data_IF_198974067095
#
_entry.id   IF_198974067095
#
_cell.length_a   1.000
_cell.length_b   1.000
_cell.length_c   1.000
_cell.angle_alpha   90.00
_cell.angle_beta   90.00
_cell.angle_gamma   90.00
#
_symmetry.space_group_name_H-M   'P 1'
#
loop_
_entity.id
_entity.type
_entity.pdbx_description
1 polymer ?
#
# COMPACT_ATOMS: atom_id res chain seq x y z
N UNK A 1 -36.90 -7.65 -60.41
CA UNK A 1 -36.60 -6.26 -61.13
C UNK A 1 -36.03 -5.74 -59.82
N UNK A 2 -36.79 -5.58 -58.47
CA UNK A 2 -36.14 -4.73 -57.67
C UNK A 2 -34.37 -5.58 -57.11
N UNK A 3 -34.48 -6.44 -56.70
CA UNK A 3 -33.32 -7.24 -56.44
C UNK A 3 -32.53 -6.81 -57.02
N UNK A 4 -32.54 -6.35 -58.26
CA UNK A 4 -31.00 -5.89 -59.20
C UNK A 4 -30.78 -4.33 -59.29
N UNK A 5 -32.18 -4.29 -58.86
CA UNK A 5 -31.18 -2.72 -58.05
C UNK A 5 -30.81 -2.47 -57.27
N UNK A 6 -31.29 -3.38 -56.18
CA UNK A 6 -30.46 -3.59 -54.85
C UNK A 6 -28.96 -4.20 -54.83
N UNK A 7 -28.55 -4.70 -55.63
CA UNK A 7 -27.64 -5.72 -55.98
C UNK A 7 -26.61 -3.99 -56.84
N UNK A 8 -27.30 -3.32 -57.76
CA UNK A 8 -26.21 -2.59 -58.45
C UNK A 8 -25.92 -0.88 -57.10
N UNK A 9 -26.71 -0.99 -56.27
CA UNK A 9 -26.79 -0.22 -55.52
C UNK A 9 -25.24 -0.47 -54.49
N UNK A 10 -25.55 -1.46 -54.13
CA UNK A 10 -24.40 -2.46 -52.78
C UNK A 10 -23.19 -2.50 -53.71
N UNK A 11 -23.15 -2.60 -55.21
CA UNK A 11 -21.49 -2.32 -55.99
C UNK A 11 -20.77 -0.98 -56.02
N UNK A 12 -22.19 -0.22 -56.06
CA UNK A 12 -21.96 1.43 -56.07
C UNK A 12 -21.34 1.99 -54.66
N UNK A 13 -22.22 1.75 -53.68
CA UNK A 13 -21.69 1.84 -52.66
C UNK A 13 -20.11 0.96 -51.95
N UNK A 14 -20.03 0.36 -52.21
CA UNK A 14 -18.71 -0.46 -52.11
C UNK A 14 -17.92 -0.42 -53.26
N UNK A 15 -17.49 0.33 -54.23
CA UNK A 15 -17.05 1.11 -54.48
C UNK A 15 -16.17 2.72 -53.98
N UNK A 16 -17.45 3.24 -53.04
CA UNK A 16 -17.48 4.31 -52.04
C UNK A 16 -16.53 4.10 -50.52
N UNK A 17 -16.13 2.60 -50.22
CA UNK A 17 -16.06 2.45 -48.91
C UNK A 17 -15.12 2.76 -48.43
N UNK A 18 -14.15 3.01 -49.43
CA UNK A 18 -13.01 3.79 -48.88
C UNK A 18 -13.18 5.39 -48.30
N UNK A 19 -14.35 5.71 -48.72
CA UNK A 19 -14.74 7.32 -48.49
C UNK A 19 -15.61 7.26 -47.35
N UNK A 20 -16.57 6.34 -47.41
CA UNK A 20 -17.54 5.66 -45.99
C UNK A 20 -16.52 5.75 -44.72
N UNK A 21 -15.71 4.77 -45.16
CA UNK A 21 -15.04 4.35 -43.56
C UNK A 21 -14.16 5.66 -43.42
N UNK A 22 -13.14 7.13 -44.15
CA UNK A 22 -12.95 7.99 -43.69
C UNK A 22 -13.71 8.56 -43.02
N UNK A 23 -14.86 9.07 -43.44
CA UNK A 23 -15.52 10.01 -42.66
C UNK A 23 -16.38 9.14 -41.37
N UNK A 24 -16.35 7.90 -41.23
CA UNK A 24 -16.69 7.25 -40.24
C UNK A 24 -15.97 7.44 -39.11
N UNK A 25 -14.99 7.44 -39.79
CA UNK A 25 -13.48 7.65 -38.04
C UNK A 25 -13.42 8.92 -37.82
N UNK A 26 -13.63 10.09 -38.80
CA UNK A 26 -13.45 11.38 -38.47
C UNK A 26 -15.00 11.47 -37.78
N UNK A 27 -16.06 11.26 -38.20
CA UNK A 27 -17.42 11.49 -36.94
C UNK A 27 -16.62 10.51 -35.30
N UNK A 28 -16.82 9.49 -35.22
CA UNK A 28 -16.06 8.93 -34.64
C UNK A 28 -15.24 9.92 -33.40
N UNK A 29 -14.08 10.55 -33.87
CA UNK A 29 -12.79 11.07 -33.39
C UNK A 29 -13.69 12.07 -32.64
N UNK A 30 -14.55 13.23 -33.75
CA UNK A 30 -15.22 14.27 -33.21
C UNK A 30 -16.47 13.89 -32.16
N UNK A 31 -16.85 12.69 -31.95
CA UNK A 31 -18.35 11.79 -30.99
C UNK A 31 -17.61 11.63 -29.60
N UNK A 32 -15.65 11.05 -29.78
CA UNK A 32 -14.99 11.04 -28.80
C UNK A 32 -14.62 12.30 -28.48
N UNK A 33 -14.39 13.26 -28.91
CA UNK A 33 -13.58 14.42 -28.44
C UNK A 33 -14.85 15.61 -27.62
N UNK A 34 -15.86 15.52 -28.24
CA UNK A 34 -17.23 16.16 -27.81
C UNK A 34 -17.45 15.91 -26.76
N UNK A 35 -17.36 14.35 -26.32
CA UNK A 35 -18.23 13.12 -24.92
C UNK A 35 -17.21 13.59 -23.93
N UNK A 36 -15.62 13.61 -24.40
CA UNK A 36 -14.74 14.11 -23.41
C UNK A 36 -15.07 15.35 -22.44
N UNK A 37 -15.60 16.00 -23.81
CA UNK A 37 -15.36 17.56 -23.36
C UNK A 37 -16.40 17.95 -22.47
N UNK A 38 -17.60 17.22 -22.98
CA UNK A 38 -18.94 17.64 -22.05
C UNK A 38 -18.62 16.99 -20.48
N UNK A 39 -18.09 15.74 -20.71
CA UNK A 39 -18.27 14.84 -19.14
C UNK A 39 -16.85 16.36 -18.46
N UNK A 40 -15.80 16.67 -18.94
CA UNK A 40 -14.93 17.50 -18.57
C UNK A 40 -16.03 18.94 -18.00
N UNK A 41 -16.41 19.48 -18.62
CA UNK A 41 -17.36 20.33 -18.18
C UNK A 41 -18.61 20.57 -17.18
N UNK A 42 -19.07 19.19 -17.25
CA UNK A 42 -20.09 18.70 -16.45
C UNK A 42 -19.45 18.62 -15.11
N UNK A 43 -18.62 18.23 -14.87
CA UNK A 43 -17.68 17.44 -13.87
C UNK A 43 -16.86 18.71 -12.84
N UNK A 44 -16.28 19.51 -13.97
CA UNK A 44 -15.21 20.43 -13.67
C UNK A 44 -13.82 19.49 -13.42
N UNK A 45 -13.76 19.13 -14.32
CA UNK A 45 -12.38 18.44 -14.75
C UNK A 45 -11.42 19.59 -15.44
N UNK A 46 -9.87 18.94 -15.17
CA UNK A 46 -8.74 20.00 -15.51
C UNK A 46 -7.82 18.97 -16.56
N UNK A 47 -7.44 20.02 -17.47
CA UNK A 47 -6.66 19.45 -18.32
C UNK A 47 -5.26 19.17 -17.93
N UNK A 48 -4.54 18.08 -17.82
CA UNK A 48 -3.54 17.73 -17.29
C UNK A 48 -1.97 18.44 -17.55
N UNK A 49 -1.29 18.56 -17.06
CA UNK A 49 0.09 18.75 -18.15
C UNK A 49 1.07 17.82 -18.18
N UNK A 50 1.17 16.74 -19.01
CA UNK A 50 1.99 16.07 -19.23
C UNK A 50 3.02 16.28 -19.65
N UNK A 51 4.19 15.41 -18.89
CA UNK A 51 5.49 15.66 -19.20
C UNK A 51 6.30 14.58 -19.20
N UNK A 52 7.68 14.49 -19.45
CA UNK A 52 8.80 13.38 -19.97
C UNK A 52 9.18 13.09 -18.71
N UNK A 53 9.40 13.85 -17.76
CA UNK A 53 9.56 13.32 -16.59
C UNK A 53 9.10 12.70 -15.71
N UNK A 54 9.29 12.02 -14.66
CA UNK A 54 9.23 11.01 -13.47
C UNK A 54 8.18 11.61 -12.84
N UNK A 55 8.38 13.29 -12.76
CA UNK A 55 7.10 13.75 -11.66
C UNK A 55 5.72 13.50 -11.89
N UNK A 56 4.95 13.36 -10.25
CA UNK A 56 3.37 13.10 -11.05
C UNK A 56 3.07 14.06 -9.53
N UNK A 57 2.17 15.14 -10.10
CA UNK A 57 1.48 16.02 -9.21
C UNK A 57 -0.11 16.11 -9.68
N UNK A 58 -0.81 15.64 -8.16
CA UNK A 58 -2.03 15.87 -8.10
C UNK A 58 -2.83 16.58 -6.84
N UNK A 59 -3.40 17.75 -7.43
CA UNK A 59 -3.92 18.77 -6.49
C UNK A 59 -5.47 18.49 -6.25
N UNK A 60 -5.97 18.30 -5.46
CA UNK A 60 -7.48 18.17 -4.43
C UNK A 60 -7.81 16.88 -6.18
N UNK A 61 -7.46 16.08 -6.21
CA UNK A 61 -8.00 15.00 -6.79
C UNK A 61 -9.31 14.34 -6.16
N UNK A 62 -10.11 13.92 -7.26
CA UNK A 62 -11.32 12.47 -7.27
C UNK A 62 -11.19 11.58 -7.42
N UNK A 63 -11.90 10.36 -7.38
CA UNK A 63 -12.26 9.17 -7.90
C UNK A 63 -13.50 9.55 -8.87
N UNK A 64 -13.19 9.48 -10.58
CA UNK A 64 -13.87 10.04 -11.33
C UNK A 64 -15.30 9.14 -11.56
N UNK A 65 -15.30 7.89 -10.96
CA UNK A 65 -16.84 7.23 -10.77
C UNK A 65 -17.53 7.54 -9.53
N UNK A 66 -16.71 7.21 -8.30
CA UNK A 66 -17.51 7.34 -6.61
C UNK A 66 -18.09 8.73 -6.82
N UNK A 67 -17.07 9.67 -7.22
CA UNK A 67 -17.08 10.82 -6.65
C UNK A 67 -19.36 11.34 -7.63
N UNK A 68 -19.15 10.95 -8.72
CA UNK A 68 -20.84 10.86 -9.05
C UNK A 68 -21.69 9.57 -8.86
N UNK A 69 -21.27 8.83 -7.79
CA UNK A 69 -22.19 7.78 -6.80
C UNK A 69 -22.63 8.08 -5.62
N UNK A 70 -21.68 9.20 -5.25
CA UNK A 70 -21.85 9.85 -4.09
C UNK A 70 -22.90 10.76 -4.33
N UNK A 71 -24.16 10.52 -4.64
CA UNK A 71 -25.39 12.16 -4.15
C UNK A 71 -26.02 12.49 -3.15
N UNK A 72 -25.52 12.10 -2.06
CA UNK A 72 -25.75 13.12 -0.85
C UNK A 72 -24.44 13.29 0.23
N UNK A 73 -23.24 12.91 -0.19
CA UNK A 73 -22.15 13.00 0.22
C UNK A 73 -21.14 13.52 -0.99
N UNK A 74 -19.86 14.61 -0.13
CA UNK A 74 -19.03 15.07 -0.81
C UNK A 74 -18.36 14.16 -0.48
N UNK A 75 -17.50 14.16 -2.32
CA UNK A 75 -16.28 13.04 -2.09
C UNK A 75 -14.82 14.05 -1.51
N UNK A 76 -14.06 13.39 -0.75
CA UNK A 76 -13.12 14.18 0.20
C UNK A 76 -11.86 13.78 -0.62
N UNK A 77 -11.76 15.22 -1.88
CA UNK A 77 -10.30 14.53 -2.69
C UNK A 77 -9.13 14.78 -1.75
N UNK A 78 -7.72 14.26 -2.65
CA UNK A 78 -6.34 13.77 -2.18
C UNK A 78 -5.63 14.56 -3.09
N UNK A 79 -4.72 15.31 -2.13
CA UNK A 79 -3.02 15.48 -2.83
C UNK A 79 -2.71 14.00 -3.36
N UNK A 80 -1.30 13.93 -4.34
CA UNK A 80 -0.08 13.19 -4.63
C UNK A 80 0.81 14.08 -5.08
N UNK A 81 2.20 13.98 -4.74
CA UNK A 81 3.13 14.64 -5.14
C UNK A 81 4.23 13.17 -5.08
N UNK A 82 4.72 12.74 -6.33
CA UNK A 82 5.82 12.03 -6.81
C UNK A 82 6.95 12.57 -7.23
N UNK A 83 8.17 12.80 -6.42
CA UNK A 83 9.24 13.26 -7.63
C UNK A 83 10.68 12.93 -7.05
N UNK A 84 11.98 13.28 -6.57
CA UNK A 84 13.00 13.04 -6.31
C UNK A 84 13.10 13.28 -5.01
N UNK A 85 12.22 14.19 -4.49
CA UNK A 85 12.72 14.88 -3.24
C UNK A 85 11.46 14.46 -2.01
N UNK A 86 10.59 14.07 -2.58
CA UNK A 86 9.40 13.20 -2.00
C UNK A 86 9.02 12.16 -1.62
N UNK A 87 9.93 11.50 -2.64
CA UNK A 87 10.07 10.37 -2.89
C UNK A 87 9.21 9.72 -3.83
N UNK A 88 9.09 8.21 -4.34
CA UNK A 88 8.15 7.73 -5.57
C UNK A 88 7.66 6.20 -5.25
N UNK A 89 7.65 5.82 -4.01
CA UNK A 89 7.33 5.07 -3.33
C UNK A 89 6.18 5.14 -1.85
N UNK A 90 5.00 5.00 -1.79
CA UNK A 90 4.43 5.49 -0.47
C UNK A 90 4.05 3.84 0.06
N UNK A 91 4.33 3.75 1.30
CA UNK A 91 3.86 2.68 1.90
C UNK A 91 2.38 3.50 2.38
N UNK A 92 1.10 3.02 1.97
CA UNK A 92 -0.70 3.66 2.67
C UNK A 92 -0.88 2.37 3.51
N UNK A 93 -0.58 3.11 5.04
CA UNK A 93 -1.35 1.95 6.17
C UNK A 93 -3.08 2.41 6.42
N UNK A 94 -3.42 1.98 7.57
CA UNK A 94 -4.47 2.42 7.69
C UNK A 94 -5.61 1.06 8.36
N UNK A 95 -6.66 1.35 8.57
CA UNK A 95 -7.88 0.58 8.11
C UNK A 95 -8.58 -0.07 6.75
N UNK A 96 -8.75 -1.25 6.72
CA UNK A 96 -9.65 -1.39 5.53
C UNK A 96 -10.85 -0.53 4.86
N UNK A 97 -11.66 0.00 5.84
CA UNK A 97 -12.38 0.68 5.43
C UNK A 97 -12.36 2.32 5.16
N UNK A 98 -11.23 2.27 5.56
CA UNK A 98 -10.35 3.78 6.02
C UNK A 98 -10.00 4.54 3.59
N UNK A 99 -10.39 4.03 3.21
CA UNK A 99 -10.50 4.16 1.80
C UNK A 99 -9.18 3.94 0.36
N UNK A 100 -8.05 3.32 1.47
CA UNK A 100 -6.83 2.91 0.36
C UNK A 100 -6.94 2.67 -0.47
N UNK A 101 -7.62 1.45 -1.00
CA UNK A 101 -7.85 0.64 -2.18
C UNK A 101 -8.62 1.77 -3.40
N UNK A 102 -9.36 2.91 -3.04
CA UNK A 102 -10.00 3.96 -3.38
C UNK A 102 -8.98 5.01 -4.00
N UNK A 103 -7.82 5.19 -3.17
CA UNK A 103 -6.90 5.99 -3.20
C UNK A 103 -5.97 5.43 -4.31
N UNK A 104 -5.73 4.41 -4.34
CA UNK A 104 -4.27 3.94 -5.52
C UNK A 104 -5.36 3.72 -6.77
N UNK A 105 -6.66 3.31 -6.49
CA UNK A 105 -7.14 2.91 -8.11
C UNK A 105 -7.62 4.52 -8.58
N UNK A 106 -7.89 5.35 -7.60
CA UNK A 106 -7.92 7.07 -8.30
C UNK A 106 -6.97 7.79 -9.01
N UNK A 107 -5.49 7.22 -8.51
CA UNK A 107 -4.27 7.69 -8.89
C UNK A 107 -3.63 6.98 -10.50
N UNK A 108 -4.67 5.35 -9.95
CA UNK A 108 -4.61 4.69 -11.46
C UNK A 108 -5.41 5.26 -13.17
N UNK A 109 -6.56 5.59 -12.61
CA UNK A 109 -7.39 6.25 -13.32
C UNK A 109 -7.12 7.39 -13.99
N UNK A 110 -6.48 8.15 -12.99
CA UNK A 110 -6.36 9.85 -13.48
C UNK A 110 -5.03 9.48 -14.72
N UNK A 111 -4.23 8.49 -14.35
CA UNK A 111 -3.16 8.41 -15.25
C UNK A 111 -3.93 8.08 -16.64
N UNK A 112 -4.46 7.16 -16.07
CA UNK A 112 -5.01 6.64 -17.64
C UNK A 112 -5.85 7.53 -18.52
N UNK A 113 -6.95 8.34 -17.95
CA UNK A 113 -7.83 9.44 -18.59
C UNK A 113 -6.52 10.07 -18.79
N UNK A 114 -5.71 10.53 -18.44
CA UNK A 114 -4.55 11.62 -18.92
C UNK A 114 -4.09 11.55 -20.37
N UNK A 115 -3.13 10.09 -20.33
CA UNK A 115 -2.76 9.75 -21.63
C UNK A 115 -3.49 8.87 -22.26
N UNK A 116 -5.35 9.08 -22.52
CA UNK A 116 -5.98 8.74 -23.44
C UNK A 116 -6.40 10.01 -23.98
N UNK A 117 -5.85 11.48 -23.40
CA UNK A 117 -6.27 12.85 -23.83
C UNK A 117 -7.28 13.19 -23.11
N UNK A 118 -7.82 12.97 -22.06
CA UNK A 118 -9.08 13.17 -21.36
C UNK A 118 -8.62 14.22 -20.09
N UNK A 119 -9.75 15.16 -19.99
CA UNK A 119 -9.09 16.04 -18.38
C UNK A 119 -9.34 15.26 -17.71
N UNK A 120 -8.90 15.30 -16.53
CA UNK A 120 -8.75 14.75 -15.10
C UNK A 120 -9.52 15.44 -13.91
N UNK A 121 -10.34 14.62 -13.18
CA UNK A 121 -11.08 14.55 -11.86
C UNK A 121 -9.70 15.50 -10.82
N UNK A 122 -8.81 16.35 -11.31
CA UNK A 122 -8.55 17.49 -10.03
C UNK A 122 -8.32 18.90 -10.06
N UNK A 123 -8.03 19.35 -9.51
CA UNK A 123 -7.61 20.83 -9.39
C UNK A 123 -6.67 21.45 -10.13
N UNK A 124 -5.66 20.35 -9.35
CA UNK A 124 -3.84 20.44 -10.73
C UNK A 124 -3.60 19.06 -11.46
N UNK A 125 -3.29 19.00 -12.46
CA UNK A 125 -2.62 17.55 -12.58
C UNK A 125 -1.47 18.11 -13.74
N UNK A 126 -0.34 17.56 -13.09
CA UNK A 126 0.68 16.96 -13.59
C UNK A 126 1.45 15.89 -14.17
N UNK A 127 1.37 15.03 -14.79
CA UNK A 127 1.76 13.81 -15.16
C UNK A 127 3.20 13.46 -15.95
N UNK A 128 3.97 12.98 -15.35
CA UNK A 128 4.90 12.41 -16.11
C UNK A 128 4.36 10.95 -17.33
N UNK A 129 4.87 10.98 -17.96
CA UNK A 129 4.35 9.57 -18.91
C UNK A 129 4.99 8.46 -18.36
N UNK A 130 4.18 7.64 -17.92
CA UNK A 130 3.90 6.21 -17.39
C UNK A 130 3.84 5.50 -19.12
N UNK A 131 4.91 4.14 -19.29
CA UNK A 131 4.79 3.15 -20.26
C UNK A 131 3.67 2.24 -19.88
N UNK A 132 4.03 1.91 -18.38
CA UNK A 132 2.76 0.56 -18.07
C UNK A 132 2.29 1.27 -16.63
N UNK A 133 0.94 0.84 -16.77
CA UNK A 133 0.15 0.88 -15.12
C UNK A 133 0.23 -0.73 -14.81
N UNK A 134 0.42 -1.25 -13.66
CA UNK A 134 0.70 -2.48 -13.06
C UNK A 134 -0.51 -2.48 -11.57
N UNK A 135 -1.13 -3.61 -11.62
CA UNK A 135 -1.61 -3.34 -10.78
C UNK A 135 -1.94 -4.75 -10.27
N UNK A 136 -1.43 -4.75 -8.83
CA UNK A 136 -1.99 -6.28 -7.79
C UNK A 136 -3.36 -5.84 -7.00
N UNK A 137 -4.44 -5.52 -7.42
CA UNK A 137 -5.69 -5.63 -6.76
C UNK A 137 -6.55 -6.22 -6.59
N UNK A 138 -6.93 -6.74 -5.47
CA UNK A 138 -7.38 -7.76 -5.15
C UNK A 138 -8.84 -7.87 -5.73
N UNK A 139 -8.78 -8.94 -7.00
CA UNK A 139 -9.71 -9.45 -7.53
C UNK A 139 -10.84 -10.17 -6.82
N UNK A 140 -11.70 -9.96 -6.58
CA UNK A 140 -12.77 -10.80 -6.10
C UNK A 140 -13.17 -12.11 -7.21
N UNK A 141 -12.79 -13.03 -6.56
CA UNK A 141 -13.10 -14.60 -7.30
C UNK A 141 -13.00 -14.56 -8.74
N UNK A 142 -11.83 -14.43 -9.75
CA UNK A 142 -10.85 -15.63 -10.50
C UNK A 142 -10.76 -16.96 -9.72
N UNK A 143 -11.28 -17.50 -9.32
CA UNK A 143 -10.44 -18.91 -9.09
C UNK A 143 -10.28 -19.91 -10.78
N UNK A 144 -9.21 -19.27 -11.40
CA UNK A 144 -8.63 -20.12 -12.31
C UNK A 144 -9.06 -21.44 -11.65
N UNK A 145 -9.23 -22.34 -12.33
CA UNK A 145 -9.10 -23.76 -12.50
C UNK A 145 -7.85 -24.22 -11.35
N UNK A 146 -8.01 -24.64 -9.97
CA UNK A 146 -6.79 -25.37 -9.90
C UNK A 146 -5.75 -24.53 -8.79
N UNK A 147 -5.69 -23.04 -8.85
CA UNK A 147 -5.13 -22.67 -8.48
C UNK A 147 -5.13 -21.85 -6.65
N UNK A 148 -4.25 -21.64 -5.79
CA UNK A 148 -4.77 -20.85 -4.71
C UNK A 148 -4.48 -19.11 -4.79
N UNK A 149 -5.15 -18.64 -4.33
CA UNK A 149 -5.75 -17.62 -4.59
C UNK A 149 -3.87 -16.47 -3.60
N UNK A 150 -3.09 -16.99 -2.77
CA UNK A 150 -2.07 -17.05 -2.55
C UNK A 150 -1.03 -17.17 -3.76
N UNK A 151 -1.06 -18.37 -4.47
CA UNK A 151 -0.33 -18.69 -5.55
C UNK A 151 -0.54 -17.61 -6.81
N UNK A 152 -2.04 -17.07 -7.34
CA UNK A 152 -2.36 -15.83 -8.22
C UNK A 152 -1.59 -14.41 -7.73
N UNK A 153 -1.89 -14.21 -6.62
CA UNK A 153 -0.76 -13.18 -5.77
C UNK A 153 0.47 -13.01 -6.31
N UNK A 154 1.20 -14.26 -5.70
CA UNK A 154 2.39 -14.23 -6.39
C UNK A 154 2.60 -14.19 -7.69
N UNK A 155 1.98 -15.00 -8.71
CA UNK A 155 2.13 -14.77 -10.11
C UNK A 155 2.04 -13.52 -10.74
N UNK A 156 1.05 -12.26 -9.84
CA UNK A 156 0.68 -10.94 -10.74
C UNK A 156 2.26 -10.28 -10.09
N UNK A 157 1.99 -10.63 -8.69
CA UNK A 157 3.51 -9.97 -7.76
C UNK A 157 4.71 -10.22 -9.42
N UNK A 158 4.85 -11.63 -9.73
CA UNK A 158 6.13 -11.35 -10.71
C UNK A 158 6.09 -11.19 -11.75
N UNK A 159 4.86 -11.09 -12.51
CA UNK A 159 4.51 -10.24 -13.34
C UNK A 159 4.71 -8.89 -13.21
N UNK A 160 5.04 -8.24 -12.49
CA UNK A 160 4.96 -6.68 -12.16
C UNK A 160 6.41 -6.79 -12.41
N UNK A 161 6.88 -7.82 -11.53
CA UNK A 161 8.48 -7.62 -11.05
C UNK A 161 9.60 -7.41 -12.11
N UNK A 162 9.02 -8.78 -13.19
CA UNK A 162 9.68 -8.90 -14.53
C UNK A 162 9.42 -8.10 -15.78
N UNK A 163 8.14 -7.03 -15.43
CA UNK A 163 8.24 -5.77 -16.73
C UNK A 163 8.05 -4.78 -16.12
N UNK A 164 7.83 -4.07 -14.87
CA UNK A 164 8.15 -3.47 -14.44
C UNK A 164 9.49 -2.57 -15.53
N UNK A 165 9.35 -1.11 -15.00
CA UNK A 165 10.42 -0.18 -15.97
C UNK A 165 10.58 1.40 -14.72
N UNK A 166 11.56 2.14 -14.48
CA UNK A 166 11.75 3.16 -14.03
C UNK A 166 10.67 3.77 -14.07
N UNK A 167 9.56 4.04 -15.17
CA UNK A 167 8.55 4.71 -15.51
C UNK A 167 7.37 4.45 -15.50
N UNK A 168 7.70 3.19 -15.09
CA UNK A 168 5.99 2.34 -14.97
C UNK A 168 5.37 2.88 -13.43
N UNK A 169 3.75 2.86 -13.06
CA UNK A 169 3.02 3.38 -12.51
C UNK A 169 2.74 1.42 -11.66
N UNK A 170 3.53 1.47 -10.27
CA UNK A 170 2.82 0.41 -9.67
C UNK A 170 1.82 0.14 -8.76
N UNK A 171 0.70 -0.50 -8.68
CA UNK A 171 -0.04 -0.21 -7.65
C UNK A 171 -0.01 -1.53 -6.98
N UNK A 172 -0.12 -1.66 -5.69
CA UNK A 172 0.01 -2.98 -4.60
C UNK A 172 -1.16 -3.14 -3.67
N UNK A 173 -1.97 -4.36 -3.85
CA UNK A 173 -3.27 -4.00 -2.80
C UNK A 173 -3.06 -5.25 -1.89
N UNK A 174 -2.38 -5.32 -0.43
CA UNK A 174 -2.58 -6.14 0.38
C UNK A 174 -1.87 -7.39 -0.35
N UNK A 175 -0.42 -7.50 -0.87
CA UNK A 175 0.27 -8.48 -1.17
C UNK A 175 0.66 -9.22 0.12
N UNK A 176 0.56 -10.59 0.43
CA UNK A 176 1.38 -11.41 1.24
C UNK A 176 -0.19 -11.85 2.57
N UNK A 177 -0.98 -11.34 2.22
CA UNK A 177 -2.15 -11.52 3.30
C UNK A 177 -2.88 -13.09 3.47
N UNK A 178 -2.65 -14.07 2.07
CA UNK A 178 -2.98 -15.09 1.75
C UNK A 178 -2.04 -16.07 2.97
N UNK A 179 -0.77 -15.68 3.42
CA UNK A 179 -0.28 -16.66 4.17
C UNK A 179 0.43 -16.29 5.24
N UNK A 180 1.15 -17.25 5.88
CA UNK A 180 1.49 -16.98 7.72
C UNK A 180 2.13 -15.08 7.77
N UNK A 181 1.79 -15.06 8.94
CA UNK A 181 2.19 -13.18 8.79
C UNK A 181 3.51 -13.17 8.76
N UNK A 182 4.30 -13.54 8.87
CA UNK A 182 6.16 -13.87 9.06
C UNK A 182 6.37 -13.64 7.55
N UNK A 183 5.65 -14.40 6.84
CA UNK A 183 6.16 -14.74 5.61
C UNK A 183 5.38 -13.95 4.94
N UNK A 184 4.32 -13.28 4.55
CA UNK A 184 3.24 -12.20 4.47
C UNK A 184 4.23 -10.58 4.82
N UNK A 185 5.14 -10.50 5.61
CA UNK A 185 5.72 -9.29 5.83
C UNK A 185 7.21 -9.52 5.06
N UNK A 186 7.73 -10.82 5.19
CA UNK A 186 8.70 -10.86 4.32
C UNK A 186 9.01 -10.64 3.25
N UNK A 187 7.76 -11.56 2.46
CA UNK A 187 7.88 -10.89 0.81
C UNK A 187 7.54 -9.90 0.72
N UNK A 188 6.44 -9.13 1.03
CA UNK A 188 5.99 -7.76 1.25
C UNK A 188 7.52 -6.48 1.29
N UNK A 189 7.65 -6.31 2.41
CA UNK A 189 8.88 -6.26 2.73
C UNK A 189 10.29 -6.37 1.08
N UNK A 190 10.41 -7.70 0.83
CA UNK A 190 11.37 -8.24 -0.10
C UNK A 190 10.92 -7.30 -1.84
N UNK A 191 9.95 -7.75 -2.04
CA UNK A 191 8.96 -6.89 -3.24
C UNK A 191 9.36 -5.07 -3.13
N UNK A 192 8.99 -4.14 -2.10
CA UNK A 192 9.54 -3.13 -2.17
C UNK A 192 10.83 -2.85 -2.40
N UNK A 193 11.95 -3.48 -1.48
CA UNK A 193 13.05 -3.25 -1.89
C UNK A 193 13.89 -3.46 -2.93
N UNK A 194 12.73 -4.75 -3.85
CA UNK A 194 13.37 -4.90 -5.17
C UNK A 194 12.79 -4.02 -6.06
N UNK A 195 11.65 -3.18 -6.23
CA UNK A 195 11.21 -2.25 -6.73
C UNK A 195 11.82 -1.24 -6.67
N UNK A 196 12.54 -1.02 -5.17
CA UNK A 196 13.85 0.32 -4.84
C UNK A 196 14.52 -0.20 -5.99
N UNK A 197 15.62 -1.13 -5.42
CA UNK A 197 16.37 -1.50 -5.93
C UNK A 197 17.07 -1.34 -7.36
N UNK A 198 15.65 -2.44 -8.06
CA UNK A 198 15.72 -2.42 -9.77
C UNK A 198 15.19 -1.37 -10.60
N UNK A 199 13.87 -0.93 -10.07
CA UNK A 199 13.23 -0.27 -10.66
C UNK A 199 13.13 1.97 -10.25
N UNK A 200 14.64 2.19 -9.93
CA UNK A 200 14.79 3.42 -8.88
C UNK A 200 14.19 4.44 -9.90
N UNK A 201 13.21 5.76 -9.66
CA UNK A 201 12.26 6.06 -10.21
C UNK A 201 10.91 5.67 -10.04
N UNK A 202 10.72 4.44 -10.13
CA UNK A 202 9.14 3.75 -10.65
C UNK A 202 7.94 4.29 -9.31
N UNK A 203 6.87 4.68 -10.29
CA UNK A 203 6.07 5.33 -9.45
C UNK A 203 5.27 4.02 -8.73
N UNK A 204 5.22 4.23 -7.33
CA UNK A 204 4.67 2.70 -6.38
C UNK A 204 3.90 3.30 -5.36
N UNK A 205 2.85 2.82 -5.55
CA UNK A 205 1.23 3.16 -4.45
C UNK A 205 1.22 1.50 -3.43
N UNK A 206 1.63 1.59 -2.72
CA UNK A 206 1.22 0.03 -1.40
C UNK A 206 0.82 0.14 -0.57
N UNK A 207 -0.63 -0.29 -0.82
CA UNK A 207 -1.64 -0.43 -0.06
C UNK A 207 -1.42 -1.33 1.07
N UNK A 208 -1.12 -1.40 2.30
CA UNK A 208 -0.93 -2.78 3.40
C UNK A 208 -1.39 -2.87 4.92
N UNK A 209 -1.74 -3.05 5.67
CA UNK A 209 -1.27 -3.90 6.99
C UNK A 209 -0.80 -3.86 7.96
N UNK A 210 0.48 -3.95 6.80
CA UNK A 210 2.20 -4.30 7.86
C UNK A 210 2.75 -3.46 8.04
N UNK A 211 2.34 -2.67 9.68
CA UNK A 211 2.81 -1.81 9.61
C UNK A 211 4.27 -1.82 10.10
N UNK A 212 4.96 -3.05 9.93
CA UNK A 212 6.39 -3.50 10.46
C UNK A 212 7.31 -2.40 8.41
N UNK A 213 6.42 -2.52 7.64
CA UNK A 213 6.77 -2.15 6.44
C UNK A 213 7.25 -0.37 6.65
N UNK A 214 6.29 -0.01 7.50
CA UNK A 214 6.81 1.35 7.65
C UNK A 214 8.21 1.44 7.79
N UNK A 215 9.13 0.52 8.74
CA UNK A 215 10.53 1.18 8.79
C UNK A 215 11.24 1.14 7.63
N UNK A 216 10.61 0.88 6.40
CA UNK A 216 11.45 0.90 5.23
C UNK A 216 11.79 2.65 5.11
N UNK A 217 11.11 3.54 5.41
CA UNK A 217 11.24 4.84 5.51
C UNK A 217 12.90 5.47 6.00
N UNK A 218 13.36 4.52 7.16
CA UNK A 218 14.10 5.24 7.57
C UNK A 218 15.55 4.46 6.67
N UNK A 219 15.12 3.30 5.81
CA UNK A 219 16.32 2.89 5.78
C UNK A 219 16.79 3.13 3.67
N UNK A 220 15.38 3.70 3.41
CA UNK A 220 15.24 3.93 1.97
C UNK A 220 14.72 5.72 2.03
N UNK A 221 15.58 6.93 1.54
CA UNK A 221 14.92 7.88 1.69
C UNK A 221 13.82 8.48 0.60
N UNK A 222 13.61 7.59 -0.38
CA UNK A 222 12.88 7.48 -1.39
C UNK A 222 11.26 6.96 -1.07
N UNK A 223 11.24 6.32 -0.10
CA UNK A 223 9.98 5.39 0.76
C UNK A 223 9.81 6.31 1.23
N UNK A 224 8.34 6.79 1.31
CA UNK A 224 7.33 7.75 2.47
C UNK A 224 6.20 6.81 2.94
N UNK A 225 5.78 6.94 4.06
CA UNK A 225 4.47 6.54 4.60
C UNK A 225 3.48 7.58 4.74
N UNK A 226 2.71 6.82 4.47
CA UNK A 226 1.49 8.03 4.46
C UNK A 226 0.21 7.19 5.16
N UNK A 227 -0.71 7.22 5.14
CA UNK A 227 -1.79 7.01 6.25
C UNK A 227 -3.42 7.47 5.77
N UNK A 228 -4.17 7.18 5.95
CA UNK A 228 -5.59 7.57 6.03
C UNK A 228 -6.03 8.54 7.54
N UNK A 229 -6.26 9.32 7.88
CA UNK A 229 -6.47 10.56 8.58
C UNK A 229 -7.98 10.02 9.22
N UNK A 230 -7.70 9.53 10.44
CA UNK A 230 -9.16 9.08 11.04
C UNK A 230 -8.99 9.95 12.44
N UNK A 231 -10.42 10.21 13.20
CA UNK A 231 -10.77 11.01 14.00
C UNK A 231 -11.69 10.53 15.13
N UNK A 232 -10.86 9.88 16.67
CA UNK A 232 -11.96 9.40 17.65
C UNK A 232 -12.89 10.81 17.95
N UNK A 233 -14.28 10.58 17.99
CA UNK A 233 -15.08 11.34 18.83
C UNK A 233 -16.39 10.60 19.18
N UNK A 234 -16.14 10.84 20.85
CA UNK A 234 -17.35 9.90 21.71
C UNK A 234 -17.36 8.67 21.74
N UNK A 235 -15.83 7.92 21.62
CA UNK A 235 -15.77 6.49 21.13
C UNK A 235 -16.39 5.83 19.98
N UNK A 236 -16.36 6.86 19.27
CA UNK A 236 -16.84 6.66 17.68
C UNK A 236 -15.28 7.00 16.80
N UNK A 237 -14.69 6.00 15.83
CA UNK A 237 -14.17 6.39 14.84
C UNK A 237 -14.63 6.92 13.83
N UNK A 238 -14.38 8.04 13.25
CA UNK A 238 -14.80 8.46 11.97
C UNK A 238 -13.21 8.26 10.99
N UNK A 239 -13.53 7.87 10.13
CA UNK A 239 -13.00 7.99 8.67
C UNK A 239 -13.30 9.46 7.88
N UNK A 240 -11.73 9.97 7.66
CA UNK A 240 -11.95 11.03 6.91
C UNK A 240 -11.57 11.33 5.77
N UNK A 241 -11.38 9.91 5.67
CA UNK A 241 -10.53 9.45 3.67
C UNK A 241 -9.64 10.38 3.23
N UNK A 242 -8.94 11.34 4.08
CA UNK A 242 -8.33 11.94 3.62
C UNK A 242 -6.34 11.39 3.75
N UNK A 243 -6.00 11.81 3.23
CA UNK A 243 -4.51 10.64 2.51
C UNK A 243 -3.31 11.53 3.22
N UNK A 244 -3.05 11.27 4.41
CA UNK A 244 -2.06 12.56 4.77
C UNK A 244 -0.50 11.57 5.06
N UNK A 245 0.76 12.43 5.01
CA UNK A 245 2.04 11.79 5.48
C UNK A 245 2.28 11.21 6.50
N UNK A 246 2.71 10.07 7.05
CA UNK A 246 3.31 9.57 8.59
C UNK A 246 2.71 7.86 8.36
N UNK A 247 3.16 7.29 9.18
CA UNK A 247 2.71 5.92 9.71
C UNK A 247 1.54 6.12 10.98
N UNK A 248 0.43 5.00 10.83
CA UNK A 248 -0.51 4.85 11.48
C UNK A 248 -0.11 3.98 12.43
N UNK A 249 -0.51 4.13 13.67
CA UNK A 249 -0.03 3.08 14.79
C UNK A 249 -0.96 2.28 14.77
N UNK A 250 -2.36 2.58 14.87
CA UNK A 250 -3.78 2.03 15.39
C UNK A 250 -4.19 1.67 14.36
N UNK A 251 -4.83 -0.01 15.22
CA UNK A 251 -5.39 -1.18 14.33
C UNK A 251 -6.34 -0.62 14.56
N UNK A 252 -7.63 0.00 13.83
CA UNK A 252 -9.14 -0.03 14.46
C UNK A 252 -9.82 -1.15 14.19
N UNK A 253 -9.27 -2.71 14.43
CA UNK A 253 -10.55 -3.82 13.89
C UNK A 253 -11.56 -4.28 14.34
N UNK A 254 -11.36 -4.09 15.74
CA UNK A 254 -11.66 -4.47 16.86
C UNK A 254 -13.66 -2.91 16.93
N UNK A 255 -12.91 -1.73 16.77
CA UNK A 255 -13.70 -0.85 16.67
C UNK A 255 -14.91 -1.03 15.15
N UNK A 256 -14.18 -1.43 14.39
CA UNK A 256 -15.07 -1.43 12.83
C UNK A 256 -16.49 -2.99 13.34
N UNK A 257 -15.19 -4.13 14.08
CA UNK A 257 -16.42 -5.00 14.37
C UNK A 257 -17.82 -4.32 15.38
N UNK A 258 -17.31 -3.38 16.31
CA UNK A 258 -18.52 -2.47 16.81
C UNK A 258 -19.57 -1.93 15.75
N UNK A 259 -18.51 -0.99 14.99
CA UNK A 259 -19.67 -0.76 14.19
C UNK A 259 -20.62 -1.05 13.04
N UNK A 260 -20.21 -2.13 12.73
CA UNK A 260 -21.17 -3.51 12.32
C UNK A 260 -21.76 -3.64 12.97
N UNK A 261 -22.12 -3.84 14.12
CA UNK A 261 -23.08 -4.10 15.16
C UNK A 261 -22.92 -5.50 15.84
N UNK A 262 -21.72 -5.72 16.02
CA UNK A 262 -20.93 -6.99 16.59
C UNK A 262 -21.92 -6.73 18.40
N UNK A 263 -22.04 -8.08 19.29
CA UNK A 263 -22.51 -7.89 20.19
C UNK A 263 -21.32 -7.11 21.37
N UNK A 264 -21.50 -6.25 22.12
CA UNK A 264 -21.25 -5.83 23.12
C UNK A 264 -19.65 -6.84 24.26
N UNK A 265 -20.35 -7.70 24.30
CA UNK A 265 -19.60 -9.03 25.01
C UNK A 265 -18.38 -9.42 23.89
N UNK A 266 -18.66 -9.44 22.99
CA UNK A 266 -18.04 -9.75 21.64
C UNK A 266 -16.77 -8.50 21.82
N UNK A 267 -16.78 -7.66 21.29
CA UNK A 267 -16.22 -6.06 21.49
C UNK A 267 -15.12 -6.16 22.48
N UNK A 268 -16.42 -6.39 23.84
CA UNK A 268 -15.30 -6.06 24.91
C UNK A 268 -14.26 -7.27 24.99
N UNK A 269 -14.90 -8.88 24.77
CA UNK A 269 -13.82 -9.78 25.04
C UNK A 269 -12.80 -9.75 23.83
N UNK A 270 -13.03 -9.40 22.81
CA UNK A 270 -11.87 -9.08 22.14
C UNK A 270 -10.69 -7.59 21.99
N UNK A 271 -11.34 -6.82 22.92
CA UNK A 271 -10.84 -5.80 23.62
C UNK A 271 -9.58 -6.77 24.79
N UNK A 272 -9.76 -7.10 25.32
CA UNK A 272 -8.99 -8.11 26.61
C UNK A 272 -8.05 -9.03 25.88
N UNK A 273 -8.61 -9.80 25.24
CA UNK A 273 -7.23 -10.14 23.97
C UNK A 273 -6.24 -9.88 23.21
N UNK A 274 -6.88 -8.91 22.83
CA UNK A 274 -5.54 -8.08 22.18
C UNK A 274 -4.62 -7.13 23.24
N UNK A 275 -4.90 -6.26 24.12
CA UNK A 275 -4.39 -5.94 25.47
C UNK A 275 -3.28 -7.02 26.17
N UNK A 276 -3.94 -8.54 26.00
CA UNK A 276 -2.87 -9.56 26.18
C UNK A 276 -1.79 -9.83 25.22
N UNK A 277 -2.33 -9.54 24.14
CA UNK A 277 -1.26 -10.38 23.21
C UNK A 277 -0.77 -8.95 22.59
N UNK A 278 -0.24 -7.84 22.89
CA UNK A 278 0.11 -6.69 23.05
C UNK A 278 0.99 -6.90 24.11
N UNK A 279 0.71 -7.35 25.34
CA UNK A 279 1.50 -7.15 26.57
C UNK A 279 2.73 -8.14 26.16
N UNK A 280 2.43 -9.67 25.46
CA UNK A 280 3.33 -10.67 25.55
C UNK A 280 3.83 -10.14 24.11
N UNK A 281 3.90 -9.20 23.40
CA UNK A 281 4.93 -9.24 22.08
C UNK A 281 5.45 -7.87 22.48
N UNK A 282 5.54 -7.39 23.52
CA UNK A 282 6.08 -6.49 24.10
C UNK A 282 7.96 -7.17 25.05
N UNK A 283 7.50 -8.38 25.38
CA UNK A 283 8.47 -9.28 26.00
C UNK A 283 8.87 -10.30 24.68
N UNK A 284 8.44 -9.95 23.60
CA UNK A 284 8.97 -10.78 22.32
C UNK A 284 10.25 -10.11 21.23
N UNK A 285 11.34 -9.34 21.41
CA UNK A 285 12.29 -9.40 20.52
C UNK A 285 12.11 -9.49 19.34
N UNK A 286 11.34 -8.52 18.80
CA UNK A 286 11.26 -8.41 16.98
C UNK A 286 12.15 -7.27 16.76
N UNK A 287 12.83 -6.60 16.97
CA UNK A 287 13.51 -5.18 16.53
C UNK A 287 15.19 -5.70 16.43
N UNK A 288 15.19 -6.98 16.56
CA UNK A 288 16.75 -7.41 15.97
C UNK A 288 17.36 -8.27 15.11
N UNK A 289 16.26 -8.82 14.34
CA UNK A 289 16.49 -10.20 13.58
C UNK A 289 16.80 -9.34 11.77
N UNK A 290 15.98 -8.01 11.52
CA UNK A 290 16.20 -7.92 10.07
C UNK A 290 17.19 -7.33 9.53
N UNK A 291 18.04 -6.73 10.33
CA UNK A 291 19.47 -5.76 10.20
C UNK A 291 20.25 -6.25 10.38
N UNK A 292 20.92 -7.72 10.73
CA UNK A 292 21.81 -8.46 10.72
C UNK A 292 22.10 -9.43 9.51
N UNK A 293 22.39 -8.93 8.12
CA UNK A 293 23.34 -9.64 6.92
C UNK A 293 23.25 -8.66 6.01
N UNK A 294 24.24 -8.02 5.74
CA UNK A 294 25.40 -7.87 4.94
C UNK A 294 26.93 -7.19 5.39
N UNK A 295 27.75 -8.29 5.58
CA UNK A 295 28.97 -7.64 5.24
C UNK A 295 30.18 -8.79 5.27
N UNK A 296 30.65 -9.06 3.69
CA UNK A 296 31.73 -10.05 3.85
C UNK A 296 32.17 -9.64 2.65
N UNK A 297 33.07 -7.81 3.06
CA UNK A 297 34.12 -7.74 2.20
C UNK A 297 34.59 -6.38 3.23
N UNK A 298 36.18 -7.40 3.64
CA UNK A 298 36.84 -6.61 4.53
C UNK A 298 37.28 -5.06 3.75
N UNK A 299 37.04 -4.01 4.81
CA UNK A 299 37.58 -2.52 5.20
C UNK A 299 37.26 -1.85 6.49
N UNK A 300 38.53 -1.58 7.03
CA UNK A 300 38.36 -1.43 8.16
C UNK A 300 37.46 -0.31 9.11
N UNK A 301 37.39 -0.53 10.10
CA UNK A 301 36.38 0.00 11.68
C UNK A 301 37.32 1.21 11.55
N UNK A 302 35.92 2.33 11.19
CA UNK A 302 35.78 3.16 12.37
C UNK A 302 34.68 2.80 12.74
N UNK A 303 34.11 2.35 14.16
CA UNK A 303 33.06 2.67 15.07
C UNK A 303 32.91 3.75 15.54
N UNK A 304 31.87 4.92 14.74
CA UNK A 304 31.16 5.57 16.06
C UNK A 304 29.76 5.04 16.53
N UNK A 305 30.25 4.64 17.65
CA UNK A 305 28.68 3.91 18.72
C UNK A 305 28.32 5.61 18.76
N UNK A 306 26.78 5.42 18.21
CA UNK A 306 25.87 6.40 18.87
C UNK A 306 24.48 4.99 18.70
N UNK A 307 23.77 5.04 20.46
CA UNK A 307 22.82 4.44 20.43
C UNK A 307 22.93 2.93 20.53
N UNK A 308 23.49 2.19 21.57
CA UNK A 308 23.12 1.08 22.56
C UNK A 308 22.00 2.08 23.41
N UNK A 309 20.60 1.23 23.65
CA UNK A 309 19.87 1.31 24.31
C UNK A 309 20.83 0.62 25.52
N UNK A 310 19.94 1.30 26.75
CA UNK A 310 20.23 1.25 27.75
C UNK A 310 19.31 -0.23 28.16
N UNK A 311 20.03 -1.33 27.74
CA UNK A 311 19.65 -3.42 27.90
C UNK A 311 19.63 -2.97 29.21
N UNK A 312 18.63 -3.46 30.09
CA UNK A 312 18.22 -3.77 31.46
C UNK A 312 19.68 -4.83 32.14
N UNK A 313 20.82 -4.08 32.13
CA UNK A 313 21.68 -5.37 32.34
C UNK A 313 21.29 -5.71 33.48
N UNK A 314 21.13 -5.58 34.19
CA UNK A 314 20.67 -6.32 35.50
C UNK A 314 19.77 -7.80 35.30
N UNK A 315 18.81 -7.66 34.38
CA UNK A 315 17.84 -8.85 34.24
C UNK A 315 18.78 -10.08 33.47
N UNK A 316 19.44 -9.72 32.42
CA UNK A 316 20.13 -10.53 31.93
C UNK A 316 21.56 -11.05 32.27
N UNK A 317 22.46 -10.67 33.70
CA UNK A 317 23.41 -10.84 34.40
C UNK A 317 22.67 -11.73 35.32
N UNK A 318 21.00 -11.71 36.09
CA UNK A 318 20.73 -12.81 36.43
C UNK A 318 20.56 -14.12 36.27
N UNK A 319 19.57 -13.78 34.76
CA UNK A 319 19.51 -14.85 34.07
C UNK A 319 20.98 -15.72 33.95
N UNK A 320 22.18 -15.20 33.07
CA UNK A 320 23.20 -15.86 33.32
C UNK A 320 23.57 -16.96 34.39
N UNK A 321 23.33 -16.32 35.76
CA UNK A 321 23.46 -16.61 36.76
C UNK A 321 22.84 -17.91 36.98
N UNK A 322 21.45 -17.53 37.39
CA UNK A 322 20.74 -18.99 37.16
C UNK A 322 20.91 -20.00 36.23
N UNK A 323 21.24 -19.91 34.93
CA UNK A 323 21.23 -20.96 34.16
C UNK A 323 22.62 -21.54 34.36
N UNK A 324 23.43 -20.91 35.11
CA UNK A 324 24.75 -21.82 35.47
C UNK A 324 25.28 -21.99 37.05
N UNK A 325 23.75 -22.63 37.00
CA UNK A 325 23.77 -22.83 38.97
C UNK A 325 23.61 -24.41 38.41
N UNK A 326 24.47 -25.05 38.58
CA UNK A 326 24.73 -26.45 39.13
C UNK A 326 24.02 -26.96 40.02
N UNK A 327 22.43 -27.28 39.51
CA UNK A 327 21.61 -27.37 40.93
C UNK A 327 21.83 -29.03 42.08
N UNK A 328 22.52 -29.77 40.91
CA UNK A 328 23.31 -31.14 41.65
C UNK A 328 24.17 -30.76 42.72
N UNK A 329 24.55 -30.00 42.83
CA UNK A 329 26.04 -29.83 43.66
C UNK A 329 26.10 -28.89 44.80
N UNK A 330 25.01 -28.10 44.34
CA UNK A 330 24.26 -27.32 45.96
C UNK A 330 23.30 -28.47 46.78
N UNK A 331 23.63 -27.84 47.80
CA UNK A 331 22.94 -28.31 49.67
C UNK A 331 21.62 -27.41 49.62
N UNK A 332 20.34 -28.09 49.50
CA UNK A 332 19.64 -27.64 50.19
C UNK A 332 19.50 -25.22 50.77
N UNK A 333 20.67 -25.67 51.46
CA UNK A 333 20.62 -24.54 52.63
C UNK A 333 21.69 -23.35 51.42
N UNK A 334 22.49 -24.07 50.74
CA UNK A 334 23.04 -22.93 49.97
C UNK A 334 22.37 -22.84 48.88
N UNK A 335 21.11 -23.47 48.06
CA UNK A 335 20.39 -23.33 46.98
C UNK A 335 19.39 -21.46 47.82
N UNK A 336 18.85 -21.95 48.89
CA UNK A 336 18.06 -20.94 49.84
C UNK A 336 19.12 -19.70 50.33
N UNK A 337 20.01 -19.67 50.27
CA UNK A 337 20.94 -18.72 50.09
C UNK A 337 20.82 -17.99 49.02
N UNK A 338 21.79 -18.40 47.96
CA UNK A 338 21.80 -17.69 46.03
C UNK A 338 20.30 -17.26 46.06
N UNK A 339 19.48 -18.28 45.93
CA UNK A 339 18.04 -17.25 46.09
C UNK A 339 17.93 -16.04 46.72
N UNK A 340 18.01 -16.09 48.01
CA UNK A 340 18.14 -14.61 48.68
C UNK A 340 18.45 -13.57 47.86
N UNK A 341 20.15 -13.96 47.56
CA UNK A 341 20.90 -13.06 47.14
C UNK A 341 20.14 -12.75 45.91
N UNK A 342 19.81 -13.23 44.97
CA UNK A 342 18.85 -13.00 43.61
C UNK A 342 17.68 -11.95 44.16
N UNK A 343 16.77 -12.85 44.75
CA UNK A 343 15.68 -11.54 45.59
C UNK A 343 16.03 -10.05 45.98
N UNK A 344 17.35 -10.25 46.89
CA UNK A 344 17.98 -8.63 47.22
C UNK A 344 18.57 -7.94 45.82
N UNK A 345 19.68 -8.24 44.85
CA UNK A 345 19.31 -8.11 43.73
C UNK A 345 18.41 -7.58 42.82
N UNK A 346 17.31 -7.85 43.01
CA UNK A 346 15.97 -7.82 42.45
C UNK A 346 15.08 -6.66 42.79
N UNK A 347 14.93 -6.49 44.24
CA UNK A 347 14.41 -5.48 45.18
C UNK A 347 14.87 -4.47 45.38
N UNK A 348 16.42 -4.08 44.83
CA UNK A 348 17.16 -2.66 45.18
C UNK A 348 17.61 -2.54 43.83
#
# INVERSE_FOLDING_TARGET
MEYNVFCRLREQIALEMSRLKKAAERIATLDVLASLSETAIKNSYTRPILTETKNFQLVEARHPVLELLLKDKEFVSNNLTMNHDEGNIFIITGSNMAGKSTFIREIALITIMAQMGSFVPAQKAEIGIVDRVFTRVGASDRLQRGMSTFMMEMIETANILNNATSKSLIILDEIGRGTSTYDGVSIAWAVVEYIQKKFCGARTLFATHFHELTELTNIYPNIKNYNLATREWKDEIIFLYKVIEGSSDESFGIHVARLAGMPNEVVLRARDILNNLQKDSLFGNVQNKFLKKEKNTGIKEHQFNFFEPQINTKADDIMAKIKNMDLDSITPIQALQKLSEIKKEISG
#
